data_IF_794559427844
#
_entry.id   IF_794559427844
#
_cell.length_a   1.000
_cell.length_b   1.000
_cell.length_c   1.000
_cell.angle_alpha   90.00
_cell.angle_beta   90.00
_cell.angle_gamma   90.00
#
_symmetry.space_group_name_H-M   'P 1'
#
loop_
_entity.id
_entity.type
_entity.pdbx_description
1 polymer ?
#
# COMPACT_ATOMS: atom_id res chain seq x y z
N UNK A 1 -8.85 29.89 -13.68
CA UNK A 1 -9.74 29.41 -13.76
C UNK A 1 -10.30 29.03 -14.79
N UNK A 2 -10.26 30.22 -15.80
CA UNK A 2 -11.00 30.04 -17.31
C UNK A 2 -10.57 28.48 -17.89
N UNK A 3 -9.51 28.37 -18.59
CA UNK A 3 -9.04 26.98 -18.70
C UNK A 3 -9.53 25.86 -18.00
N UNK A 4 -10.14 25.75 -16.58
CA UNK A 4 -10.40 24.39 -16.36
C UNK A 4 -11.87 24.87 -16.37
N UNK A 5 -12.94 25.91 -17.24
CA UNK A 5 -14.27 25.92 -17.16
C UNK A 5 -14.79 24.92 -18.76
N UNK A 6 -15.18 23.63 -18.07
CA UNK A 6 -15.82 22.94 -19.18
C UNK A 6 -16.40 23.33 -20.41
N UNK A 7 -17.80 24.55 -19.76
CA UNK A 7 -17.91 24.90 -21.02
C UNK A 7 -17.03 25.93 -21.65
N UNK A 8 -15.71 26.15 -21.60
CA UNK A 8 -15.14 26.86 -22.63
C UNK A 8 -14.32 26.43 -23.84
N UNK A 9 -14.68 24.93 -23.34
CA UNK A 9 -13.89 23.76 -24.80
C UNK A 9 -12.63 24.04 -25.11
N UNK A 10 -11.83 24.51 -23.51
CA UNK A 10 -10.42 24.87 -23.83
C UNK A 10 -9.77 23.33 -23.47
N UNK A 11 -8.40 23.16 -24.22
CA UNK A 11 -7.96 22.02 -23.66
C UNK A 11 -7.02 22.23 -22.51
N UNK A 12 -6.72 21.64 -22.04
CA UNK A 12 -5.70 21.40 -20.85
C UNK A 12 -4.28 20.74 -21.56
N UNK A 13 -3.01 21.00 -21.61
CA UNK A 13 -2.12 20.07 -21.75
C UNK A 13 -1.45 19.42 -20.58
N UNK A 14 -0.88 18.03 -20.82
CA UNK A 14 -0.30 17.13 -19.86
C UNK A 14 0.91 17.20 -20.99
N UNK A 15 1.77 17.77 -20.11
CA UNK A 15 2.94 16.90 -20.78
C UNK A 15 3.82 16.09 -19.86
N UNK A 16 4.77 15.39 -20.83
CA UNK A 16 6.06 14.73 -20.00
C UNK A 16 6.49 13.50 -21.10
N UNK A 17 7.79 13.85 -20.82
CA UNK A 17 8.68 12.81 -21.64
C UNK A 17 8.45 11.47 -21.39
N UNK A 18 7.97 11.06 -20.25
CA UNK A 18 8.14 10.04 -19.95
C UNK A 18 6.81 9.20 -19.93
N UNK A 19 5.76 9.26 -19.78
CA UNK A 19 4.41 9.32 -19.62
C UNK A 19 3.91 8.08 -20.40
N UNK A 20 4.48 7.83 -21.33
CA UNK A 20 3.93 6.58 -22.47
C UNK A 20 5.31 6.46 -22.73
N UNK A 21 6.43 5.91 -22.01
CA UNK A 21 7.65 5.06 -22.08
C UNK A 21 7.11 3.58 -22.24
N UNK A 22 7.86 3.08 -23.72
CA UNK A 22 7.39 1.46 -24.18
C UNK A 22 7.77 0.61 -22.94
N UNK A 23 8.88 0.67 -21.61
CA UNK A 23 9.36 -0.30 -20.63
C UNK A 23 8.10 -0.15 -19.84
N UNK A 24 6.98 1.16 -19.16
CA UNK A 24 6.32 1.11 -18.66
C UNK A 24 4.70 0.98 -18.94
N UNK A 25 4.45 1.00 -20.29
CA UNK A 25 3.54 0.41 -20.80
C UNK A 25 3.44 -0.93 -21.31
N UNK A 26 4.82 -1.88 -21.68
CA UNK A 26 4.47 -3.16 -21.70
C UNK A 26 4.80 -3.74 -20.45
N UNK A 27 5.30 -3.03 -18.86
CA UNK A 27 5.19 -4.00 -17.86
C UNK A 27 3.92 -3.64 -17.28
N UNK A 28 3.22 -2.44 -17.63
CA UNK A 28 1.97 -2.19 -16.43
C UNK A 28 1.28 -3.28 -17.35
N UNK A 29 0.74 -3.52 -18.99
CA UNK A 29 -0.06 -4.23 -19.60
C UNK A 29 0.52 -6.23 -19.06
N UNK A 30 1.76 -6.53 -18.68
CA UNK A 30 1.76 -7.58 -18.36
C UNK A 30 1.50 -8.07 -16.93
N UNK A 31 1.82 -6.83 -15.95
CA UNK A 31 1.26 -7.02 -14.67
C UNK A 31 0.10 -6.98 -14.53
N UNK A 32 -0.78 -6.24 -15.11
CA UNK A 32 -2.28 -6.26 -14.78
C UNK A 32 -2.91 -7.57 -15.30
N UNK A 33 -2.16 -8.09 -16.54
CA UNK A 33 -2.98 -9.05 -17.13
C UNK A 33 -2.51 -10.18 -16.54
N UNK A 34 -1.33 -10.65 -16.04
CA UNK A 34 -1.01 -11.65 -16.02
C UNK A 34 -0.26 -12.19 -14.54
N UNK A 35 -0.24 -11.26 -13.65
CA UNK A 35 0.56 -11.09 -12.19
C UNK A 35 -0.55 -10.81 -11.64
N UNK A 36 -1.10 -9.14 -11.22
CA UNK A 36 -1.72 -8.58 -10.24
C UNK A 36 -3.65 -9.21 -11.13
N UNK A 37 -3.74 -10.16 -11.02
CA UNK A 37 -5.03 -10.33 -12.03
C UNK A 37 -6.21 -10.27 -10.83
N UNK A 38 -7.80 -10.27 -10.68
CA UNK A 38 -8.69 -9.60 -9.98
C UNK A 38 -8.79 -10.77 -8.48
N UNK A 39 -8.03 -12.07 -8.91
CA UNK A 39 -8.61 -13.28 -7.93
C UNK A 39 -7.20 -12.99 -7.71
N UNK A 40 -5.99 -12.84 -7.87
CA UNK A 40 -5.01 -12.69 -7.29
C UNK A 40 -4.82 -11.31 -6.18
N UNK A 41 -5.61 -10.07 -6.91
CA UNK A 41 -5.72 -8.89 -5.83
C UNK A 41 -6.53 -9.64 -4.79
N UNK A 42 -7.68 -10.32 -4.75
CA UNK A 42 -8.29 -10.78 -3.51
C UNK A 42 -7.81 -11.77 -2.58
N UNK A 43 -7.06 -12.52 -3.01
CA UNK A 43 -6.60 -13.63 -2.37
C UNK A 43 -5.21 -12.56 -1.60
N UNK A 44 -4.65 -11.72 -1.94
CA UNK A 44 -4.13 -11.09 -1.34
C UNK A 44 -4.36 -10.06 -0.57
N UNK A 45 -5.35 -9.28 -0.55
CA UNK A 45 -5.87 -8.64 0.19
C UNK A 45 -6.53 -9.18 1.64
N UNK A 46 -7.00 -10.57 1.48
CA UNK A 46 -7.77 -11.73 2.55
C UNK A 46 -6.92 -11.92 3.13
N UNK A 47 -5.22 -12.15 2.59
CA UNK A 47 -3.91 -12.71 3.37
C UNK A 47 -3.47 -11.67 4.32
N UNK A 48 -3.94 -10.11 3.79
CA UNK A 48 -3.50 -8.90 4.34
C UNK A 48 -4.29 -8.92 6.18
N UNK A 49 -5.91 -8.66 5.21
CA UNK A 49 -6.38 -8.77 6.65
C UNK A 49 -6.31 -9.42 7.58
N UNK A 50 -6.06 -11.01 7.23
CA UNK A 50 -5.80 -12.33 8.13
C UNK A 50 -5.06 -11.55 9.15
N UNK A 51 -3.88 -11.50 7.57
CA UNK A 51 -2.24 -10.85 8.99
C UNK A 51 -2.71 -10.05 9.90
N UNK A 52 -3.18 -8.78 9.87
CA UNK A 52 -4.03 -7.99 10.07
C UNK A 52 -4.35 -7.98 11.63
N UNK A 53 -5.24 -8.80 11.55
CA UNK A 53 -6.37 -9.50 12.62
C UNK A 53 -5.70 -10.30 13.33
N UNK A 54 -4.50 -10.95 12.71
CA UNK A 54 -3.35 -12.05 14.20
C UNK A 54 -2.14 -10.94 14.77
N UNK A 55 -1.67 -9.99 14.32
CA UNK A 55 -0.96 -9.41 14.50
C UNK A 55 -1.40 -8.07 15.63
N UNK A 56 -2.97 -7.84 15.72
CA UNK A 56 -3.64 -7.11 16.58
C UNK A 56 -3.87 -8.33 18.17
N UNK A 57 -4.75 -9.63 18.05
CA UNK A 57 -4.52 -10.10 18.55
C UNK A 57 -3.31 -11.05 19.38
N UNK A 58 -2.44 -10.94 18.55
CA UNK A 58 -0.87 -11.13 19.30
C UNK A 58 0.03 -9.94 20.28
N UNK A 59 -0.68 -8.54 19.60
CA UNK A 59 -0.37 -7.47 20.43
C UNK A 59 -1.13 -7.57 21.75
N UNK A 60 -2.77 -7.23 21.72
CA UNK A 60 -3.39 -6.96 22.37
C UNK A 60 -2.83 -8.23 23.57
N UNK A 61 -3.06 -9.56 23.44
CA UNK A 61 -2.43 -11.02 23.89
C UNK A 61 -0.78 -10.70 25.12
N UNK A 62 -0.22 -9.86 24.43
CA UNK A 62 1.12 -9.64 24.86
C UNK A 62 1.04 -8.52 25.70
N UNK A 63 0.03 -7.63 25.74
CA UNK A 63 -0.07 -6.23 26.69
C UNK A 63 0.27 -5.20 26.29
N UNK A 64 1.08 -5.20 24.63
CA UNK A 64 1.49 -4.12 23.91
C UNK A 64 0.68 -2.89 23.44
N UNK A 65 1.24 -2.16 23.81
CA UNK A 65 0.25 -0.60 23.19
C UNK A 65 0.72 -0.40 21.73
N UNK A 66 0.27 -1.40 20.74
CA UNK A 66 0.36 -1.23 19.66
C UNK A 66 -0.60 -1.99 18.88
N UNK A 67 -1.36 -0.90 17.76
CA UNK A 67 -2.41 -1.28 17.02
C UNK A 67 -2.26 -1.59 15.61
N UNK A 68 -2.58 -2.11 14.48
CA UNK A 68 -2.29 -2.69 13.34
C UNK A 68 -3.61 -2.31 12.70
N UNK A 69 -3.07 -1.21 11.77
CA UNK A 69 -4.81 -0.40 11.11
C UNK A 69 -4.07 -0.93 9.44
N UNK A 70 -5.34 -0.84 8.82
CA UNK A 70 -5.28 -1.01 7.14
C UNK A 70 -6.02 -1.27 6.38
N UNK A 71 -5.98 -1.89 5.51
CA UNK A 71 -7.39 -2.18 4.38
C UNK A 71 -6.74 -3.17 3.15
N UNK A 72 -7.31 -4.32 3.30
CA UNK A 72 -6.27 -5.62 2.39
C UNK A 72 -4.51 -5.26 2.90
N UNK A 73 -4.19 -5.93 1.96
CA UNK A 73 -2.87 -6.25 1.69
C UNK A 73 -1.84 -4.88 2.51
N UNK A 74 -2.34 -3.76 2.76
CA UNK A 74 -1.86 -2.62 3.10
C UNK A 74 -2.15 -2.31 4.51
N UNK A 75 -0.82 -2.03 5.79
CA UNK A 75 -1.53 -1.86 6.81
C UNK A 75 -0.13 -1.25 7.94
N UNK A 76 -0.32 -0.80 8.68
CA UNK A 76 0.63 0.09 9.03
C UNK A 76 0.42 -0.05 10.84
N UNK A 77 1.53 0.02 11.69
CA UNK A 77 1.80 -0.43 13.59
C UNK A 77 1.41 1.39 13.41
N UNK A 78 1.07 1.54 14.63
CA UNK A 78 0.67 2.45 15.52
C UNK A 78 0.65 2.00 17.06
N UNK A 79 1.45 3.17 17.42
CA UNK A 79 1.81 2.87 19.06
C UNK A 79 1.42 4.54 19.93
N UNK A 80 1.01 4.36 21.07
CA UNK A 80 0.81 5.68 21.60
C UNK A 80 2.21 5.94 22.23
N UNK A 81 2.92 5.81 22.34
CA UNK A 81 4.74 6.18 21.71
C UNK A 81 5.36 5.68 20.86
N UNK A 82 6.05 6.35 19.94
CA UNK A 82 6.81 6.31 18.46
C UNK A 82 7.68 5.35 19.14
N UNK A 83 8.81 5.54 20.37
CA UNK A 83 9.44 4.18 20.80
C UNK A 83 9.20 2.55 20.53
N UNK A 84 7.73 2.27 20.62
CA UNK A 84 7.43 0.80 20.63
C UNK A 84 7.90 0.85 18.95
N UNK A 85 7.42 1.87 18.04
CA UNK A 85 7.63 1.01 16.70
C UNK A 85 8.95 1.45 15.95
N UNK A 86 9.72 2.23 16.95
CA UNK A 86 11.11 2.00 16.55
C UNK A 86 11.39 0.61 17.24
N UNK A 87 11.15 0.26 18.35
CA UNK A 87 12.06 -1.54 19.07
C UNK A 87 11.38 -2.09 18.02
N UNK A 88 10.12 -1.80 17.31
CA UNK A 88 9.40 -2.85 16.57
C UNK A 88 10.05 -3.09 15.29
N UNK A 89 10.58 -2.47 14.84
CA UNK A 89 11.72 -1.99 13.58
C UNK A 89 12.49 -2.49 13.49
N UNK A 90 13.38 -2.17 14.76
CA UNK A 90 14.83 -3.24 14.93
C UNK A 90 14.85 -4.75 15.16
N UNK A 91 13.44 -4.86 15.93
CA UNK A 91 13.52 -6.12 16.10
C UNK A 91 13.19 -6.68 15.10
N UNK A 92 12.20 -6.47 14.22
CA UNK A 92 12.36 -6.97 12.93
C UNK A 92 12.96 -6.78 11.72
N UNK A 93 14.17 -6.09 11.73
CA UNK A 93 15.78 -6.07 11.04
C UNK A 93 16.64 -7.43 11.77
N UNK A 94 16.39 -7.22 12.91
CA UNK A 94 17.58 -8.44 13.97
C UNK A 94 16.73 -10.21 13.45
N UNK A 95 15.58 -9.90 13.28
CA UNK A 95 15.12 -10.88 12.69
C UNK A 95 14.77 -11.56 11.34
N UNK A 96 15.50 -10.59 10.50
CA UNK A 96 15.77 -10.43 8.99
C UNK A 96 14.47 -10.12 8.28
N UNK A 97 13.43 -9.33 9.15
CA UNK A 97 12.30 -8.87 8.08
C UNK A 97 12.66 -7.43 7.54
N UNK A 98 12.11 -7.03 6.50
CA UNK A 98 12.23 -5.64 5.83
C UNK A 98 11.01 -5.02 5.53
#
# INVERSE_FOLDING_TARGET
MAAFDPAQHGALTQAGTFNNNVVSMAAGVAALRDVLTPEALIALNERGDTLRERLNVTFAGAGLPMTVVGVGSMMNIHASDDRWVALFFHAMLAAGFY
#
